data_IF_623754290757
#
_entry.id   IF_623754290757
#
_cell.length_a   1.000
_cell.length_b   1.000
_cell.length_c   1.000
_cell.angle_alpha   90.00
_cell.angle_beta   90.00
_cell.angle_gamma   90.00
#
_symmetry.space_group_name_H-M   'P 1'
#
loop_
_entity.id
_entity.type
_entity.pdbx_description
1 polymer ?
#
# COMPACT_ATOMS: atom_id res chain seq x y z
N UNK A 1 35.74 -12.92 9.07
CA UNK A 1 34.64 -12.67 9.37
C UNK A 1 33.83 -11.77 8.24
N UNK A 2 33.08 -11.90 7.17
CA UNK A 2 32.61 -11.23 5.67
C UNK A 2 31.91 -10.17 6.60
N UNK A 3 31.65 -8.84 6.45
CA UNK A 3 30.74 -8.27 7.50
C UNK A 3 29.92 -7.81 5.81
N UNK A 4 28.79 -8.41 5.92
CA UNK A 4 28.36 -8.54 4.81
C UNK A 4 27.52 -6.50 4.80
N UNK A 5 27.70 -5.73 3.69
CA UNK A 5 27.66 -4.75 3.55
C UNK A 5 25.97 -4.40 3.95
N UNK A 6 25.15 -3.84 4.85
CA UNK A 6 24.05 -3.17 4.80
C UNK A 6 23.41 -2.96 3.86
N UNK A 7 24.22 -2.53 2.68
CA UNK A 7 23.29 -2.08 1.26
C UNK A 7 23.28 -3.54 0.37
N UNK A 8 23.93 -4.11 0.86
CA UNK A 8 23.83 -5.58 -0.16
C UNK A 8 22.84 -6.32 0.27
N UNK A 9 22.23 -5.83 1.22
CA UNK A 9 20.92 -6.63 2.13
C UNK A 9 19.60 -5.93 2.04
N UNK A 10 19.31 -4.56 2.01
CA UNK A 10 18.55 -3.69 1.59
C UNK A 10 18.38 -4.23 0.01
N UNK A 11 19.25 -4.14 -0.70
CA UNK A 11 19.31 -4.03 -2.30
C UNK A 11 18.57 -5.34 -2.85
N UNK A 12 19.12 -6.44 -1.77
CA UNK A 12 18.41 -8.13 -2.55
C UNK A 12 16.85 -7.92 -1.56
N UNK A 13 16.68 -7.39 -0.68
CA UNK A 13 15.13 -7.90 0.16
C UNK A 13 13.94 -6.55 -0.39
N UNK A 14 14.87 -5.57 -1.37
CA UNK A 14 14.06 -4.86 -2.05
C UNK A 14 13.66 -5.39 -3.54
N UNK A 15 14.43 -6.05 -4.45
CA UNK A 15 13.82 -6.79 -4.94
C UNK A 15 13.23 -7.82 -4.97
N UNK A 16 13.30 -8.38 -3.91
CA UNK A 16 12.37 -9.98 -3.06
C UNK A 16 10.82 -9.18 -2.87
N UNK A 17 10.72 -8.00 -2.18
CA UNK A 17 9.60 -7.26 -2.05
C UNK A 17 8.84 -7.12 -3.40
N UNK A 18 9.58 -6.81 -4.27
CA UNK A 18 8.65 -6.11 -5.48
C UNK A 18 8.35 -7.08 -6.46
N UNK A 19 9.25 -8.37 -6.14
CA UNK A 19 8.94 -9.88 -7.32
C UNK A 19 8.03 -10.15 -6.56
N UNK A 20 7.99 -10.20 -5.59
CA UNK A 20 6.62 -10.64 -4.60
C UNK A 20 5.91 -10.23 -5.00
N UNK A 21 5.75 -8.70 -4.39
CA UNK A 21 4.58 -8.01 -4.42
C UNK A 21 3.70 -7.98 -6.18
N UNK A 22 4.59 -7.70 -7.20
CA UNK A 22 4.07 -7.22 -8.45
C UNK A 22 4.37 -8.42 -9.57
N UNK A 23 5.05 -9.51 -9.31
CA UNK A 23 5.73 -10.21 -10.25
C UNK A 23 6.28 -9.41 -11.02
N UNK A 24 6.07 -9.66 -12.48
CA UNK A 24 6.71 -8.93 -13.82
C UNK A 24 6.14 -8.11 -14.40
N UNK A 25 4.35 -8.01 -13.47
CA UNK A 25 3.53 -6.92 -14.19
C UNK A 25 4.48 -4.84 -14.36
N UNK A 26 3.86 -5.10 -15.54
CA UNK A 26 4.41 -3.84 -16.49
C UNK A 26 3.00 -3.38 -17.10
N UNK A 27 3.18 -1.96 -17.25
CA UNK A 27 2.06 -1.23 -18.25
C UNK A 27 1.42 -2.22 -19.57
N UNK A 28 2.31 -3.19 -20.10
CA UNK A 28 1.98 -3.62 -21.16
C UNK A 28 0.99 -4.98 -20.79
N UNK A 29 1.65 -5.60 -19.46
CA UNK A 29 0.55 -6.93 -18.91
C UNK A 29 -0.68 -6.67 -18.58
N UNK A 30 -1.26 -7.53 -19.67
CA UNK A 30 -3.08 -7.70 -19.19
C UNK A 30 -3.60 -8.25 -17.39
N UNK A 31 -3.70 -7.16 -16.75
CA UNK A 31 -4.68 -7.29 -15.75
C UNK A 31 -5.96 -8.22 -15.71
N UNK A 32 -5.81 -9.78 -16.23
CA UNK A 32 -7.01 -10.36 -16.02
C UNK A 32 -7.01 -11.30 -15.09
N UNK A 33 -7.88 -11.27 -14.13
CA UNK A 33 -8.25 -12.15 -12.91
C UNK A 33 -7.97 -13.78 -13.41
N UNK A 34 -7.36 -13.82 -14.23
CA UNK A 34 -7.18 -15.50 -14.33
C UNK A 34 -6.38 -15.94 -14.64
N UNK A 35 -5.80 -14.83 -15.30
CA UNK A 35 -4.38 -15.14 -16.17
C UNK A 35 -2.83 -14.59 -15.23
N UNK A 36 -2.29 -15.49 -15.10
CA UNK A 36 -0.37 -15.01 -14.50
C UNK A 36 -0.15 -14.32 -15.26
N UNK A 37 0.92 -13.09 -14.66
CA UNK A 37 1.36 -13.21 -12.97
C UNK A 37 0.06 -12.30 -12.54
N UNK A 38 -1.48 -12.01 -13.13
CA UNK A 38 -1.99 -11.13 -12.29
C UNK A 38 -2.62 -11.55 -11.69
N UNK A 39 -2.94 -12.77 -12.00
CA UNK A 39 -4.19 -13.71 -10.75
C UNK A 39 -3.16 -13.89 -9.54
N UNK A 40 -1.81 -14.19 -9.60
CA UNK A 40 -1.04 -14.40 -8.12
C UNK A 40 -1.00 -13.19 -7.58
N UNK A 41 -0.77 -12.17 -8.27
CA UNK A 41 -0.66 -10.31 -7.70
C UNK A 41 -2.08 -9.97 -7.04
N UNK A 42 -3.13 -10.48 -8.13
CA UNK A 42 -4.58 -10.25 -7.78
C UNK A 42 -4.98 -11.18 -6.09
N UNK A 43 -4.33 -12.22 -5.99
CA UNK A 43 -4.63 -12.63 -4.80
C UNK A 43 -3.77 -12.46 -3.28
N UNK A 44 -2.46 -11.73 -3.82
CA UNK A 44 -1.91 -10.80 -2.57
C UNK A 44 -2.25 -9.39 -2.20
N UNK A 45 -2.76 -8.66 -3.61
CA UNK A 45 -3.16 -7.71 -3.21
C UNK A 45 -5.01 -7.35 -2.64
N UNK A 46 -5.87 -8.36 -2.50
CA UNK A 46 -6.87 -8.27 -2.25
C UNK A 46 -7.96 -9.00 -2.03
N UNK A 47 -7.20 -10.54 -2.04
CA UNK A 47 -7.41 -11.60 -1.30
C UNK A 47 -7.52 -12.14 0.34
N UNK A 48 -8.36 -12.79 0.98
CA UNK A 48 -8.17 -13.13 2.04
C UNK A 48 -8.04 -14.46 1.93
N UNK A 49 -6.81 -14.95 2.23
CA UNK A 49 -6.26 -16.55 2.17
C UNK A 49 -5.18 -16.45 3.43
N UNK A 50 -5.71 -17.40 4.19
CA UNK A 50 -4.77 -18.02 5.13
C UNK A 50 -3.66 -17.96 5.07
N UNK A 51 -3.31 -18.29 3.66
CA UNK A 51 -2.00 -19.45 3.64
C UNK A 51 -1.46 -17.87 3.06
N UNK A 52 -1.71 -17.20 1.86
CA UNK A 52 -0.84 -16.01 1.49
C UNK A 52 -0.81 -15.41 3.09
N UNK A 53 -1.34 -14.85 4.29
CA UNK A 53 -1.47 -14.24 5.24
C UNK A 53 0.23 -14.88 5.90
N UNK A 54 -0.04 -16.56 6.28
CA UNK A 54 0.96 -16.84 6.72
C UNK A 54 2.31 -16.95 6.07
N UNK A 55 2.48 -17.01 5.11
CA UNK A 55 3.68 -16.53 3.62
C UNK A 55 4.08 -15.65 3.58
N UNK A 56 3.27 -14.51 3.78
CA UNK A 56 3.60 -13.12 3.74
C UNK A 56 4.35 -12.52 5.57
N UNK A 57 3.77 -13.56 6.39
CA UNK A 57 4.30 -13.33 7.87
C UNK A 57 5.77 -13.52 7.77
N UNK A 58 5.62 -15.53 7.58
CA UNK A 58 6.67 -15.89 7.86
C UNK A 58 8.14 -15.22 6.85
N UNK A 59 7.93 -14.28 5.65
CA UNK A 59 9.04 -13.97 4.73
C UNK A 59 9.26 -12.49 4.85
N UNK A 60 8.42 -11.80 5.70
CA UNK A 60 8.86 -10.26 5.74
C UNK A 60 8.58 -9.61 6.89
N UNK A 61 7.93 -10.58 7.43
CA UNK A 61 7.89 -9.35 8.96
C UNK A 61 9.33 -9.63 10.16
N UNK A 62 10.20 -10.26 9.70
CA UNK A 62 11.71 -9.97 10.42
C UNK A 62 11.68 -8.83 9.91
N UNK A 63 11.96 -8.45 8.27
CA UNK A 63 12.24 -7.41 7.29
C UNK A 63 11.67 -6.22 8.06
N UNK A 64 9.62 -5.99 8.50
CA UNK A 64 9.29 -4.84 9.07
C UNK A 64 10.01 -4.86 10.16
N UNK A 65 10.17 -5.58 11.23
CA UNK A 65 10.45 -5.46 12.64
C UNK A 65 11.57 -4.85 12.88
N UNK A 66 13.04 -5.38 11.72
CA UNK A 66 14.26 -4.81 11.67
C UNK A 66 13.79 -3.06 11.15
N UNK A 67 13.32 -2.74 10.10
CA UNK A 67 12.87 -1.30 10.09
C UNK A 67 12.37 -0.63 10.96
N UNK A 68 11.45 -1.38 11.46
CA UNK A 68 10.41 -0.50 12.71
C UNK A 68 10.51 -0.79 14.14
N UNK A 69 11.83 -1.20 14.72
CA UNK A 69 11.44 -1.56 16.08
C UNK A 69 13.00 -0.53 16.12
N UNK A 70 13.53 -0.03 15.45
CA UNK A 70 14.64 1.06 15.98
C UNK A 70 14.55 2.46 16.55
N UNK A 71 13.61 2.95 16.63
CA UNK A 71 12.63 3.44 17.09
C UNK A 71 13.07 5.17 17.03
N UNK A 72 14.38 6.07 16.99
CA UNK A 72 14.39 7.43 16.40
C UNK A 72 15.18 7.22 14.67
N UNK A 73 15.67 6.23 15.03
CA UNK A 73 16.70 6.04 13.91
C UNK A 73 16.49 5.92 11.99
N UNK A 74 14.27 5.54 12.38
CA UNK A 74 13.57 5.20 11.39
C UNK A 74 14.35 5.95 9.51
N UNK A 75 14.72 7.27 10.09
CA UNK A 75 15.57 8.16 8.65
C UNK A 75 16.78 7.96 8.16
N UNK A 76 17.28 6.89 8.97
CA UNK A 76 18.92 5.84 8.57
C UNK A 76 18.66 5.25 7.39
N UNK A 77 17.60 4.30 8.35
CA UNK A 77 17.00 3.25 7.41
C UNK A 77 16.28 3.43 5.67
N UNK A 78 14.93 4.37 6.11
CA UNK A 78 14.51 5.34 4.72
C UNK A 78 15.83 5.60 3.62
N UNK A 79 16.65 6.14 4.33
CA UNK A 79 17.97 6.81 3.45
C UNK A 79 18.86 5.34 2.76
N UNK A 80 18.72 4.18 4.10
CA UNK A 80 19.61 3.08 3.10
C UNK A 80 18.52 2.29 1.92
N UNK A 81 16.94 2.73 1.97
CA UNK A 81 16.50 2.12 1.06
C UNK A 81 16.52 3.11 -0.02
N UNK A 82 16.48 4.50 0.20
CA UNK A 82 16.75 4.95 -0.91
C UNK A 82 17.73 5.37 -2.07
N UNK A 83 19.01 4.47 -1.16
CA UNK A 83 20.15 3.98 -2.73
C UNK A 83 20.12 3.41 -3.53
N UNK A 84 18.67 2.26 -2.97
CA UNK A 84 18.62 1.20 -4.18
C UNK A 84 17.35 1.77 -4.82
N UNK A 85 17.70 0.71 -6.54
CA UNK A 85 16.29 1.04 -7.35
C UNK A 85 15.10 0.69 -6.33
N UNK A 86 14.51 1.37 -6.70
CA UNK A 86 12.85 0.88 -6.02
C UNK A 86 12.54 0.63 -4.99
N UNK A 87 14.36 1.43 -3.89
CA UNK A 87 13.84 0.78 -2.39
C UNK A 87 13.06 1.40 -1.93
N UNK A 88 12.43 2.80 -1.79
CA UNK A 88 11.43 3.45 -1.63
C UNK A 88 9.80 2.65 -1.61
N UNK A 89 10.13 2.48 -2.86
CA UNK A 89 8.55 1.80 -3.63
C UNK A 89 8.56 0.06 -2.36
N UNK A 90 9.63 -0.61 -2.64
CA UNK A 90 9.30 -1.78 -1.63
C UNK A 90 9.70 -1.37 -0.42
N UNK A 91 10.08 -0.56 0.18
CA UNK A 91 9.48 0.15 1.72
C UNK A 91 7.86 0.46 1.66
N UNK A 92 7.86 0.70 0.79
CA UNK A 92 5.87 1.07 1.10
C UNK A 92 5.35 0.54 1.06
N UNK A 93 5.41 -0.88 0.15
CA UNK A 93 4.58 -1.99 0.61
C UNK A 93 4.81 -2.80 1.52
N UNK A 94 6.50 -2.87 1.94
CA UNK A 94 6.59 -3.85 3.41
C UNK A 94 5.98 -3.37 4.76
N UNK A 95 5.77 -1.63 4.66
CA UNK A 95 5.51 -1.24 5.98
C UNK A 95 3.48 -0.74 5.35
N UNK A 96 2.73 -1.06 4.44
CA UNK A 96 1.28 -0.74 4.29
C UNK A 96 0.60 -1.86 4.08
N UNK A 97 1.11 -2.62 2.81
CA UNK A 97 0.64 -3.51 2.14
C UNK A 97 0.61 -4.75 3.13
N UNK A 98 2.22 -5.01 3.64
CA UNK A 98 2.37 -6.50 3.83
C UNK A 98 1.82 -6.84 5.49
N UNK A 99 1.57 -5.47 6.15
CA UNK A 99 1.04 -5.77 7.49
C UNK A 99 -0.64 -6.00 7.43
N UNK A 100 -0.83 -5.41 6.02
CA UNK A 100 -2.65 -5.94 5.91
C UNK A 100 -2.71 -7.16 5.93
N UNK A 101 -2.27 -7.71 5.51
CA UNK A 101 -2.02 -9.84 5.92
C UNK A 101 -1.39 -10.35 6.83
N UNK A 102 -0.38 -9.15 7.34
CA UNK A 102 0.23 -10.10 8.36
C UNK A 102 -0.39 -10.25 9.52
N UNK A 103 -1.41 -8.86 9.64
CA UNK A 103 -1.75 -8.38 11.19
C UNK A 103 -3.76 -8.60 11.04
N UNK A 104 -4.04 -9.01 9.97
CA UNK A 104 -5.52 -9.46 9.87
C UNK A 104 -6.31 -8.98 10.77
N UNK A 105 -7.39 -7.73 10.74
CA UNK A 105 -8.13 -8.51 12.19
C UNK A 105 -7.95 -7.48 13.29
N UNK A 106 -6.30 -7.02 13.59
CA UNK A 106 -5.99 -6.13 14.65
C UNK A 106 -5.31 -4.83 14.27
N UNK A 107 -5.33 -4.52 15.45
CA UNK A 107 -4.39 -2.96 15.31
C UNK A 107 -3.36 -2.48 14.53
N UNK A 108 -2.55 -3.98 15.16
CA UNK A 108 -0.93 -4.02 14.02
C UNK A 108 -1.11 -3.67 12.82
N UNK A 109 -2.16 -3.98 12.05
CA UNK A 109 -2.40 -3.88 10.94
C UNK A 109 -1.82 -2.54 9.84
N UNK A 110 -2.47 -1.38 10.93
CA UNK A 110 -2.41 0.18 10.91
C UNK A 110 -1.48 0.95 11.59
N UNK A 111 -0.21 -0.20 12.06
CA UNK A 111 0.69 0.83 13.23
C UNK A 111 2.07 1.43 12.21
N UNK A 112 1.73 1.13 11.17
CA UNK A 112 3.03 1.83 10.28
C UNK A 112 2.68 2.24 9.31
N UNK A 113 1.12 2.95 9.44
CA UNK A 113 1.07 3.70 7.86
C UNK A 113 1.13 5.20 7.96
N UNK A 114 1.41 5.90 9.25
CA UNK A 114 1.77 7.19 9.48
C UNK A 114 3.93 6.72 8.53
N UNK A 115 4.43 6.04 8.67
CA UNK A 115 6.03 5.80 8.01
C UNK A 115 5.41 5.71 6.74
N UNK A 116 4.66 4.24 6.59
CA UNK A 116 4.26 4.29 4.60
C UNK A 116 3.76 5.40 3.77
N UNK A 117 2.78 6.41 4.78
CA UNK A 117 3.06 7.79 3.98
C UNK A 117 3.76 8.84 3.83
N UNK A 118 4.78 8.62 4.93
CA UNK A 118 6.06 9.54 4.40
C UNK A 118 6.75 9.36 3.33
N UNK A 119 7.14 7.72 3.59
CA UNK A 119 8.13 7.08 2.47
C UNK A 119 7.46 7.02 0.88
N UNK A 120 6.03 7.13 0.98
CA UNK A 120 5.33 7.34 -0.30
C UNK A 120 4.99 8.14 -0.87
N UNK A 121 4.90 9.82 0.35
CA UNK A 121 5.25 11.16 -0.46
C UNK A 121 6.54 11.20 -1.05
N UNK A 122 7.58 10.88 0.02
CA UNK A 122 8.89 11.27 -1.06
C UNK A 122 8.77 10.65 -2.18
N UNK A 123 8.62 9.31 -2.62
CA UNK A 123 8.47 9.04 -4.13
C UNK A 123 7.88 9.84 -4.41
N UNK A 124 6.62 10.08 -4.67
CA UNK A 124 6.02 10.84 -5.44
C UNK A 124 6.38 12.49 -5.26
N UNK A 125 7.32 12.76 -4.86
CA UNK A 125 7.63 14.27 -4.98
C UNK A 125 9.18 13.86 -6.01
N UNK A 126 9.60 12.86 -6.19
CA UNK A 126 10.60 12.50 -7.26
C UNK A 126 10.18 13.38 -8.58
N UNK A 127 10.75 14.06 -9.55
CA UNK A 127 10.78 14.23 -10.86
C UNK A 127 10.09 13.15 -11.74
N UNK A 128 10.35 12.07 -11.76
CA UNK A 128 10.26 10.68 -12.30
C UNK A 128 9.09 9.84 -11.95
N UNK A 129 8.48 10.40 -10.79
CA UNK A 129 7.44 9.72 -9.79
C UNK A 129 6.49 8.88 -11.28
N UNK A 130 6.31 9.95 -11.83
CA UNK A 130 4.92 9.35 -13.06
C UNK A 130 5.25 8.11 -14.04
N UNK A 131 6.99 8.59 -14.20
CA UNK A 131 7.52 7.08 -15.14
C UNK A 131 7.59 5.98 -14.52
N UNK A 132 6.67 5.56 -13.73
CA UNK A 132 7.18 4.48 -12.74
C UNK A 132 5.87 3.64 -13.54
N UNK A 133 6.10 2.31 -13.93
CA UNK A 133 4.76 1.36 -14.08
C UNK A 133 3.63 1.78 -13.28
N UNK A 134 2.40 1.86 -13.74
CA UNK A 134 0.74 2.50 -13.56
C UNK A 134 0.86 1.76 -11.91
N UNK A 135 0.80 -0.10 -12.03
CA UNK A 135 0.70 -0.65 -10.89
C UNK A 135 0.93 0.02 -9.31
N UNK A 136 2.89 0.31 -9.79
CA UNK A 136 3.96 0.74 -8.82
C UNK A 136 3.14 2.52 -8.24
N UNK A 137 2.37 2.74 -9.46
CA UNK A 137 2.13 4.09 -9.43
C UNK A 137 0.96 3.81 -7.63
N UNK A 138 -0.07 3.64 -8.48
CA UNK A 138 -1.19 2.89 -7.63
C UNK A 138 -1.03 2.88 -6.22
N UNK A 139 0.21 1.99 -6.06
CA UNK A 139 0.30 1.28 -4.46
C UNK A 139 0.93 2.59 -3.80
N UNK A 140 2.22 3.11 -4.66
CA UNK A 140 1.89 4.88 -3.92
C UNK A 140 1.17 5.91 -3.41
N UNK A 141 -0.16 5.60 -3.95
CA UNK A 141 -1.26 6.35 -3.55
C UNK A 141 -2.45 5.63 -2.54
N UNK A 142 -2.03 4.16 -2.29
CA UNK A 142 -2.50 3.53 -1.13
C UNK A 142 -2.19 4.13 0.36
N UNK A 143 -1.00 4.29 0.38
CA UNK A 143 -0.80 4.92 1.76
C UNK A 143 -1.68 6.38 2.28
N UNK A 144 -2.00 7.32 1.43
CA UNK A 144 -2.77 8.50 1.22
C UNK A 144 -4.19 8.31 1.47
N UNK A 145 -4.71 6.80 0.91
CA UNK A 145 -6.38 6.18 0.99
C UNK A 145 -6.26 5.98 1.98
N UNK A 146 -5.12 5.50 3.09
CA UNK A 146 -5.17 4.79 4.60
C UNK A 146 -5.44 5.89 5.52
N UNK A 147 -4.86 6.82 5.51
CA UNK A 147 -4.97 8.24 6.31
C UNK A 147 -6.07 8.77 6.32
N UNK A 148 -6.86 9.07 8.12
CA UNK A 148 -7.90 10.24 8.17
C UNK A 148 -7.66 11.20 8.37
N UNK A 149 -7.30 11.49 7.10
CA UNK A 149 -7.31 13.04 6.54
C UNK A 149 -7.83 13.94 5.35
N UNK A 150 -8.89 14.55 5.54
CA UNK A 150 -9.54 14.66 4.36
C UNK A 150 -8.82 15.13 3.23
N UNK A 151 -7.85 16.26 3.64
CA UNK A 151 -7.03 17.19 2.79
C UNK A 151 -5.83 15.76 1.68
N UNK A 152 -5.55 15.16 2.51
CA UNK A 152 -4.57 13.93 2.06
C UNK A 152 -5.49 12.94 0.85
N UNK A 153 -6.55 13.21 1.60
CA UNK A 153 -7.30 11.82 1.00
C UNK A 153 -8.38 12.35 -0.77
N UNK A 154 -8.21 14.17 -0.35
CA UNK A 154 -8.58 14.80 -1.76
C UNK A 154 -7.59 14.63 -2.89
N UNK A 155 -6.48 15.31 -2.20
CA UNK A 155 -5.11 14.87 -3.02
C UNK A 155 -5.19 13.77 -3.62
N UNK A 156 -5.05 12.79 -2.83
CA UNK A 156 -5.24 11.36 -3.41
C UNK A 156 -6.48 10.76 -4.62
N UNK A 157 -7.18 11.81 -4.25
CA UNK A 157 -8.22 10.73 -5.30
C UNK A 157 -7.30 12.01 -6.79
N UNK A 158 -7.47 12.93 -6.45
CA UNK A 158 -6.73 13.59 -7.83
C UNK A 158 -5.82 13.27 -8.55
N UNK A 159 -5.06 12.41 -7.77
CA UNK A 159 -3.74 11.66 -8.38
C UNK A 159 -4.07 10.20 -8.91
N UNK A 160 -5.22 9.48 -8.50
CA UNK A 160 -5.81 8.83 -8.74
C UNK A 160 -6.60 9.02 -10.11
N UNK A 161 -7.17 9.90 -10.58
CA UNK A 161 -7.68 10.34 -12.08
C UNK A 161 -6.56 10.96 -12.93
N UNK A 162 -5.87 11.39 -12.93
CA UNK A 162 -4.06 11.65 -13.28
C UNK A 162 -3.56 9.74 -13.67
N UNK A 163 -3.80 9.31 -12.66
CA UNK A 163 -3.32 7.77 -12.68
C UNK A 163 -4.21 7.17 -13.87
N UNK A 164 -5.63 7.21 -13.87
CA UNK A 164 -6.40 6.57 -15.43
C UNK A 164 -6.03 6.99 -16.10
N UNK A 165 -5.61 8.40 -16.21
CA UNK A 165 -5.70 9.16 -17.66
C UNK A 165 -4.32 8.99 -18.20
N UNK A 166 -3.27 8.36 -17.22
CA UNK A 166 -2.15 7.80 -18.27
C UNK A 166 -2.79 6.35 -18.04
N UNK A 167 -3.37 5.30 -17.77
CA UNK A 167 -3.67 4.28 -18.18
C UNK A 167 -4.15 4.22 -19.82
N UNK A 168 -5.20 5.32 -19.97
CA UNK A 168 -5.73 5.37 -21.26
C UNK A 168 -4.94 5.59 -22.31
N UNK A 169 -3.39 6.32 -21.77
CA UNK A 169 -2.62 6.17 -23.07
C UNK A 169 -1.17 4.71 -22.99
N UNK A 170 -1.02 4.67 -22.02
CA UNK A 170 0.16 3.79 -21.73
C UNK A 170 -0.50 2.13 -21.15
N UNK A 171 -1.84 2.14 -20.88
CA UNK A 171 -2.26 0.97 -21.29
C UNK A 171 -3.93 1.03 -20.97
N UNK A 172 -4.07 1.14 -22.49
CA UNK A 172 -5.78 0.94 -22.62
C UNK A 172 -6.34 -0.14 -22.36
N UNK A 173 -5.81 -1.30 -22.35
CA UNK A 173 -6.71 -2.72 -22.40
C UNK A 173 -7.27 -2.82 -20.39
N UNK A 174 -6.27 -1.66 -19.69
CA UNK A 174 -6.38 -1.87 -18.41
C UNK A 174 -6.71 -1.46 -17.65
N UNK A 175 -7.57 0.04 -18.27
CA UNK A 175 -8.55 1.42 -18.21
C UNK A 175 -9.12 0.58 -16.64
N UNK A 176 -9.78 -0.21 -17.03
CA UNK A 176 -11.43 -0.41 -16.01
C UNK A 176 -10.55 -0.78 -15.03
N UNK A 177 -9.50 -1.47 -14.78
CA UNK A 177 -8.88 -1.63 -13.50
C UNK A 177 -8.63 -0.17 -12.68
N UNK A 178 -8.12 0.59 -13.30
CA UNK A 178 -7.87 1.79 -12.49
C UNK A 178 -8.63 2.40 -12.24
N UNK A 179 -9.85 2.34 -13.21
CA UNK A 179 -11.58 3.00 -12.46
C UNK A 179 -11.79 2.53 -11.52
N UNK A 180 -11.76 1.23 -11.65
CA UNK A 180 -12.17 0.85 -10.26
C UNK A 180 -11.21 0.88 -9.16
N UNK A 181 -10.03 1.54 -8.70
CA UNK A 181 -9.10 1.82 -8.22
C UNK A 181 -9.71 3.09 -7.62
N UNK A 182 -9.75 4.06 -8.80
CA UNK A 182 -10.31 5.53 -8.20
C UNK A 182 -11.55 5.45 -7.73
N UNK A 183 -12.38 4.74 -8.01
CA UNK A 183 -14.19 4.49 -7.16
C UNK A 183 -13.44 3.92 -5.71
N UNK A 184 -13.43 3.13 -5.44
CA UNK A 184 -12.58 2.51 -4.61
C UNK A 184 -12.19 3.72 -3.57
N UNK A 185 -10.81 4.83 -4.39
CA UNK A 185 -10.18 5.93 -3.73
C UNK A 185 -11.52 7.14 -2.89
N UNK A 186 -12.51 7.23 -3.93
CA UNK A 186 -13.77 7.90 -3.61
C UNK A 186 -14.19 7.24 -2.86
N UNK A 187 -14.61 6.31 -2.55
CA UNK A 187 -15.68 5.82 -1.21
C UNK A 187 -14.60 5.99 0.10
N UNK A 188 -13.01 5.92 0.04
CA UNK A 188 -12.34 6.56 1.50
C UNK A 188 -12.30 7.90 1.68
N UNK A 189 -12.50 8.46 0.55
CA UNK A 189 -12.72 10.11 0.57
C UNK A 189 -14.11 10.49 1.07
N UNK A 190 -15.15 10.04 0.72
CA UNK A 190 -16.39 9.66 1.42
C UNK A 190 -16.15 9.27 2.84
N UNK A 191 -15.95 8.73 3.33
CA UNK A 191 -16.10 8.09 5.03
C UNK A 191 -15.20 8.90 5.92
N UNK A 192 -13.82 9.58 5.11
CA UNK A 192 -12.97 10.20 5.60
C UNK A 192 -13.73 11.88 5.88
N UNK A 193 -14.62 11.85 4.99
CA UNK A 193 -15.18 13.59 4.56
C UNK A 193 -16.49 13.34 5.85
N UNK A 194 -17.23 12.55 5.76
CA UNK A 194 -18.13 12.50 6.84
C UNK A 194 -18.02 12.30 8.07
N UNK A 195 -16.84 11.14 8.51
CA UNK A 195 -16.82 10.79 9.90
C UNK A 195 -15.66 11.62 10.48
N UNK A 196 -14.86 12.38 9.41
CA UNK A 196 -13.39 12.55 9.87
C UNK A 196 -12.21 11.54 9.84
N UNK A 197 -12.59 10.04 10.12
CA UNK A 197 -11.95 8.56 10.28
C UNK A 197 -12.85 7.61 9.43
N UNK A 198 -12.03 6.37 9.73
CA UNK A 198 -12.77 5.08 9.64
C UNK A 198 -13.53 4.59 10.38
N UNK A 199 -14.42 4.28 10.92
CA UNK A 199 -15.24 3.76 12.28
C UNK A 199 -15.34 2.44 11.85
N UNK A 200 -14.76 2.08 11.16
CA UNK A 200 -14.97 0.22 10.80
C UNK A 200 -13.44 -0.10 11.97
N UNK A 201 -12.39 1.00 11.70
CA UNK A 201 -11.20 0.35 12.69
C UNK A 201 -11.15 0.86 13.81
N UNK A 202 -12.67 1.29 14.71
CA UNK A 202 -13.13 1.61 16.28
C UNK A 202 -12.54 0.83 16.70
N UNK A 203 -12.76 -0.94 16.73
CA UNK A 203 -13.35 -1.75 17.69
C UNK A 203 -12.00 -2.19 18.03
N UNK A 204 -10.66 -2.43 16.90
CA UNK A 204 -9.13 -2.53 16.94
C UNK A 204 -8.59 -1.11 17.61
N UNK A 205 -9.07 -0.18 17.29
CA UNK A 205 -8.13 0.61 17.77
C UNK A 205 -8.28 1.32 18.66
N UNK A 206 -9.34 0.80 19.76
CA UNK A 206 -9.79 0.94 21.33
C UNK A 206 -10.75 2.33 21.03
N UNK A 207 -11.43 2.47 19.95
CA UNK A 207 -12.26 4.07 19.61
C UNK A 207 -13.80 3.62 20.09
N UNK A 208 -14.53 4.72 20.41
CA UNK A 208 -15.51 4.63 21.10
C UNK A 208 -16.20 5.09 19.55
N UNK A 209 -17.65 4.30 18.77
CA UNK A 209 -17.82 4.42 17.92
C UNK A 209 -19.20 5.36 18.39
N UNK A 210 -19.65 6.80 17.68
CA UNK A 210 -20.77 7.58 17.71
C UNK A 210 -21.64 6.86 17.14
N UNK A 211 -23.43 7.06 17.36
CA UNK A 211 -24.48 6.66 16.99
C UNK A 211 -24.56 6.84 14.74
N UNK A 212 -23.94 7.84 14.69
CA UNK A 212 -23.87 7.42 13.33
C UNK A 212 -23.03 7.04 12.36
N UNK A 213 -21.68 6.71 13.16
CA UNK A 213 -20.82 5.27 12.72
C UNK A 213 -21.32 4.20 13.24
N UNK A 214 -22.21 4.12 14.35
CA UNK A 214 -23.09 2.48 14.22
C UNK A 214 -23.88 1.96 13.17
N UNK A 215 -24.86 3.53 12.68
CA UNK A 215 -25.84 3.05 11.58
C UNK A 215 -24.88 2.59 10.38
N UNK A 216 -23.53 3.59 10.03
CA UNK A 216 -22.82 3.17 8.93
C UNK A 216 -22.18 1.59 9.02
N UNK A 217 -22.10 1.31 10.18
CA UNK A 217 -21.38 -0.48 10.37
C UNK A 217 -22.50 -1.18 10.39
N UNK A 218 -23.67 -1.10 10.91
CA UNK A 218 -24.91 -1.68 10.15
C UNK A 218 -24.95 -2.54 9.02
N UNK A 219 -24.85 -1.00 8.00
CA UNK A 219 -25.41 -1.48 7.01
C UNK A 219 -24.07 -1.66 6.11
N UNK A 220 -23.48 -2.55 6.18
CA UNK A 220 -22.25 -3.62 5.81
C UNK A 220 -21.03 -2.42 5.46
N UNK A 221 -20.55 -1.40 5.61
CA UNK A 221 -20.05 -0.73 5.25
C UNK A 221 -18.32 -1.00 6.44
N UNK A 222 -18.39 -2.41 6.29
CA UNK A 222 -17.76 -2.95 7.37
C UNK A 222 -16.16 -3.20 7.32
N UNK A 223 -15.94 -2.18 6.18
CA UNK A 223 -14.45 -2.30 6.17
C UNK A 223 -13.94 -2.27 4.62
N UNK A 224 -12.79 -1.67 4.37
CA UNK A 224 -12.13 -1.64 2.90
C UNK A 224 -11.50 -2.48 2.73
#
# INVERSE_FOLDING_TARGET
MSTKDPSHDVGNLSREILDYWFATIDDATPLDREKEPFRSCFARWYGKRPEIDAEIRERFEPALEAVTNQGRDWERHVEEWRRVPDGLVALTILLDQLPRNMYRDTAQMYAHDPLALIVAAQVLGEPDSDARPLARRMFLLVPFMHVENVTLQQMMVARFEELVEDARTRSPGNVGFYEGALDFARRHLTIVAEYGRFPHRNALLGRTSTPAELELLRGGHAGF
#
